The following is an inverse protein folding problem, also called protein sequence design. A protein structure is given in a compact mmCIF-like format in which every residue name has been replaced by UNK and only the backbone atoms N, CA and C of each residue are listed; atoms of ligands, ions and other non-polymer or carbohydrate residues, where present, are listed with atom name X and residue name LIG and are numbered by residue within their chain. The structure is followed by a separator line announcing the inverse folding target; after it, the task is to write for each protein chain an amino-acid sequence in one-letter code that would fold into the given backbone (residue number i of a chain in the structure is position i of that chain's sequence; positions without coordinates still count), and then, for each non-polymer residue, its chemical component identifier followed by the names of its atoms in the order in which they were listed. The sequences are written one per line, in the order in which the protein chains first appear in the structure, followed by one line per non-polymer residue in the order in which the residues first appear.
data_IF_145648885666
#
_entry.id   IF_145648885666
#
_cell.length_a   1.000
_cell.length_b   1.000
_cell.length_c   1.000
_cell.angle_alpha   90.00
_cell.angle_beta   90.00
_cell.angle_gamma   90.00
#
_symmetry.space_group_name_H-M   'P 1'
#
loop_
_entity.id
_entity.type
_entity.pdbx_description
1 polymer ?
#
# COMPACT_ATOMS: atom_id res chain seq x y z
N UNK A 1 -43.87 -0.06 11.32
CA UNK A 1 -43.26 0.61 11.46
C UNK A 1 -41.55 0.88 11.90
N UNK A 2 -41.01 1.10 10.66
CA UNK A 2 -39.98 1.29 10.42
C UNK A 2 -39.40 2.43 11.55
N UNK A 3 -38.47 2.35 12.25
CA UNK A 3 -38.17 3.07 13.00
C UNK A 3 -36.71 3.77 12.18
N UNK A 4 -37.11 4.60 11.50
CA UNK A 4 -35.43 5.04 11.06
C UNK A 4 -34.65 6.20 11.85
N UNK A 5 -33.92 5.03 12.58
CA UNK A 5 -32.86 5.80 13.19
C UNK A 5 -32.47 6.98 12.53
N UNK A 6 -32.14 8.13 13.17
CA UNK A 6 -31.52 9.42 12.83
C UNK A 6 -30.28 8.72 12.42
N UNK A 7 -29.28 8.92 11.40
CA UNK A 7 -27.93 8.75 11.04
C UNK A 7 -27.86 10.21 11.59
N UNK A 8 -26.95 10.39 12.64
CA UNK A 8 -26.85 11.94 12.91
C UNK A 8 -25.50 11.92 12.03
N UNK A 9 -25.62 13.63 11.42
CA UNK A 9 -24.57 13.41 10.44
C UNK A 9 -23.41 13.44 10.90
N UNK A 10 -22.77 13.31 12.23
CA UNK A 10 -21.50 13.37 12.94
C UNK A 10 -20.92 11.34 12.85
N UNK A 11 -22.28 10.85 12.66
CA UNK A 11 -21.82 9.06 12.21
C UNK A 11 -20.92 9.20 10.96
N UNK A 12 -22.23 10.02 10.03
CA UNK A 12 -21.29 9.42 8.78
C UNK A 12 -20.15 10.59 8.46
N UNK A 13 -19.57 11.34 9.27
CA UNK A 13 -18.02 12.16 8.85
C UNK A 13 -17.59 11.05 10.04
N UNK A 14 -17.85 10.89 10.95
CA UNK A 14 -17.01 9.43 11.56
C UNK A 14 -16.46 8.42 10.84
N UNK A 15 -17.55 7.48 10.03
CA UNK A 15 -17.00 6.24 9.35
C UNK A 15 -16.34 7.11 7.99
N UNK A 16 -16.53 8.29 7.34
CA UNK A 16 -15.70 9.31 6.52
C UNK A 16 -14.05 8.83 7.06
N UNK A 17 -13.96 9.87 7.84
CA UNK A 17 -12.63 10.03 8.21
C UNK A 17 -12.12 8.02 8.45
N UNK A 18 -12.47 7.41 9.42
CA UNK A 18 -12.50 5.33 9.47
C UNK A 18 -11.66 5.22 8.14
N UNK A 19 -12.79 5.43 7.03
CA UNK A 19 -12.32 5.01 5.90
C UNK A 19 -11.49 5.41 5.03
N UNK A 20 -11.30 7.16 5.12
CA UNK A 20 -10.12 7.89 4.82
C UNK A 20 -8.79 7.39 5.41
N UNK A 21 -8.67 7.16 6.74
CA UNK A 21 -7.46 6.80 7.42
C UNK A 21 -7.03 5.94 7.38
N UNK A 22 -7.69 4.51 7.13
CA UNK A 22 -7.41 3.36 6.82
C UNK A 22 -7.22 3.09 5.29
N UNK A 23 -7.81 3.93 4.24
CA UNK A 23 -7.30 3.76 3.15
C UNK A 23 -5.30 4.64 3.14
N UNK A 24 -5.16 5.30 3.60
CA UNK A 24 -4.07 6.24 3.83
C UNK A 24 -2.57 5.07 4.46
N UNK A 25 -3.36 4.45 5.56
CA UNK A 25 -2.40 3.39 6.18
C UNK A 25 -2.06 2.49 4.95
N UNK A 26 -3.24 1.69 4.19
CA UNK A 26 -2.85 0.77 3.35
C UNK A 26 -2.39 1.20 1.92
N UNK A 27 -2.02 2.60 1.87
CA UNK A 27 -1.12 3.40 0.65
C UNK A 27 0.14 3.30 1.17
N UNK A 28 0.80 3.88 2.64
CA UNK A 28 1.84 3.97 2.65
C UNK A 28 2.57 2.67 2.77
N UNK A 29 1.97 1.39 3.64
CA UNK A 29 2.56 0.16 3.04
C UNK A 29 2.45 -0.50 2.29
N UNK A 30 2.00 0.06 0.88
CA UNK A 30 2.16 0.18 -0.76
C UNK A 30 3.62 0.34 -0.66
N UNK A 31 3.36 1.86 -0.50
CA UNK A 31 4.62 3.11 -0.84
C UNK A 31 5.74 2.44 -0.38
N UNK A 32 5.85 2.15 1.10
CA UNK A 32 6.84 1.11 1.38
C UNK A 32 6.77 -0.10 0.74
N UNK A 33 6.49 -0.66 0.37
CA UNK A 33 6.83 -2.20 -0.53
C UNK A 33 7.46 -1.81 -1.58
N UNK A 34 6.60 -1.04 -2.59
CA UNK A 34 7.54 -0.33 -3.93
C UNK A 34 8.59 -0.12 -3.83
N UNK A 35 9.10 0.99 -2.96
CA UNK A 35 10.27 1.80 -2.51
C UNK A 35 11.02 0.68 -1.87
N UNK A 36 10.73 -0.33 -1.16
CA UNK A 36 11.78 -1.67 -1.26
C UNK A 36 12.28 -2.58 -2.13
N UNK A 37 11.22 -2.74 -2.93
CA UNK A 37 11.34 -3.31 -4.65
C UNK A 37 12.30 -2.31 -5.30
N UNK A 38 11.57 -1.08 -5.68
CA UNK A 38 12.94 0.25 -6.28
C UNK A 38 14.59 -0.19 -5.62
N UNK A 39 14.51 -0.02 -4.72
CA UNK A 39 15.82 -0.12 -3.88
C UNK A 39 16.52 -0.96 -4.27
N UNK A 40 15.82 -2.65 -4.17
CA UNK A 40 16.39 -4.08 -4.54
C UNK A 40 16.46 -4.42 -5.68
N UNK A 41 15.87 -3.56 -7.26
CA UNK A 41 15.85 -3.75 -7.94
C UNK A 41 16.79 -4.67 -8.64
N UNK A 42 18.28 -4.02 -8.54
CA UNK A 42 19.23 -4.52 -9.13
C UNK A 42 20.86 -5.11 -7.87
N UNK A 43 19.66 -5.16 -7.30
CA UNK A 43 20.81 -6.46 -5.92
C UNK A 43 20.89 -7.61 -6.63
N UNK A 44 22.10 -8.66 -6.02
CA UNK A 44 22.67 -9.55 -6.23
C UNK A 44 23.06 -10.62 -5.03
N UNK A 45 22.85 -11.71 -5.23
CA UNK A 45 22.89 -12.55 -3.91
C UNK A 45 23.88 -12.38 -3.40
N UNK A 46 24.35 -12.64 -1.67
CA UNK A 46 25.46 -12.20 -1.13
C UNK A 46 26.55 -13.85 -2.05
N UNK A 47 26.05 -14.87 -2.14
CA UNK A 47 27.00 -15.96 -2.46
C UNK A 47 26.54 -16.71 -4.01
N UNK A 48 27.97 -16.61 -4.10
CA UNK A 48 27.78 -17.55 -5.97
C UNK A 48 26.28 -18.24 -6.36
N UNK A 49 25.85 -18.14 -7.46
CA UNK A 49 24.72 -18.82 -8.09
C UNK A 49 23.59 -18.28 -6.26
N UNK A 50 23.27 -17.83 -5.52
CA UNK A 50 22.15 -17.55 -4.16
C UNK A 50 21.01 -16.94 -5.22
N UNK A 51 19.74 -16.82 -4.38
CA UNK A 51 18.67 -16.13 -4.76
C UNK A 51 19.14 -14.98 -4.17
N UNK A 52 18.36 -13.91 -5.17
CA UNK A 52 18.57 -12.46 -5.27
C UNK A 52 16.61 -11.97 -4.38
N UNK A 53 17.15 -10.72 -4.46
CA UNK A 53 15.63 -10.20 -3.85
C UNK A 53 14.38 -11.01 -4.75
N UNK A 54 13.48 -10.96 -3.77
CA UNK A 54 12.28 -11.13 -4.22
C UNK A 54 11.19 -10.24 -3.92
N UNK A 55 10.43 -9.79 -5.30
CA UNK A 55 9.85 -8.17 -5.07
C UNK A 55 8.14 -8.72 -3.93
N UNK A 56 7.97 -7.80 -3.48
CA UNK A 56 7.10 -7.70 -2.41
C UNK A 56 5.89 -7.39 -3.15
N UNK A 57 5.14 -7.67 -2.87
CA UNK A 57 3.07 -6.98 -2.98
C UNK A 57 2.77 -7.04 -1.47
N UNK A 58 1.96 -6.11 -1.48
CA UNK A 58 0.86 -5.57 -0.90
C UNK A 58 -0.60 -6.14 -1.27
N UNK A 59 -1.32 -7.01 -0.26
CA UNK A 59 -3.16 -7.06 -0.59
C UNK A 59 -3.76 -6.82 0.21
N UNK A 60 -5.08 -6.22 -0.37
CA UNK A 60 -6.04 -5.49 0.47
C UNK A 60 -7.00 -6.07 0.52
N UNK A 61 -7.83 -6.13 1.56
CA UNK A 61 -8.76 -6.51 1.91
C UNK A 61 -10.10 -5.56 2.32
N UNK A 62 -11.44 -5.36 1.78
CA UNK A 62 -12.38 -4.85 2.33
C UNK A 62 -12.81 -5.98 3.52
N UNK A 63 -12.89 -4.50 4.68
CA UNK A 63 -13.68 -5.05 6.02
C UNK A 63 -14.46 -3.84 6.71
N UNK A 64 -15.69 -4.15 7.73
CA UNK A 64 -16.29 -3.40 8.23
C UNK A 64 -16.11 -3.13 9.53
N UNK A 65 -15.80 -1.97 9.92
CA UNK A 65 -15.06 -1.49 11.08
C UNK A 65 -16.02 -2.05 12.38
N UNK A 66 -16.18 -2.60 13.15
CA UNK A 66 -17.52 -2.96 14.40
C UNK A 66 -17.38 -1.72 15.08
N UNK A 67 -16.91 -1.13 15.65
CA UNK A 67 -16.87 0.55 16.75
C UNK A 67 -17.31 1.38 15.64
N UNK A 68 -17.43 1.50 14.25
CA UNK A 68 -17.72 2.89 13.81
C UNK A 68 -18.60 2.33 12.78
N UNK A 69 -18.72 0.85 12.07
CA UNK A 69 -19.63 0.60 10.99
C UNK A 69 -19.03 1.18 9.61
N UNK A 70 -17.75 1.82 9.47
CA UNK A 70 -17.21 2.02 8.66
C UNK A 70 -16.83 1.10 7.47
N UNK A 71 -16.58 1.12 6.24
CA UNK A 71 -16.29 0.52 5.38
C UNK A 71 -14.79 0.71 5.36
N UNK A 72 -13.64 -0.54 5.71
CA UNK A 72 -11.99 0.43 5.78
C UNK A 72 -11.50 -0.98 5.14
N UNK A 73 -10.42 -0.25 4.73
CA UNK A 73 -9.29 -1.27 3.64
C UNK A 73 -8.29 -1.78 4.73
N UNK A 74 -7.93 -2.68 5.19
CA UNK A 74 -7.27 -3.74 5.55
C UNK A 74 -6.24 -4.39 4.80
N UNK A 75 -4.71 -4.16 5.13
CA UNK A 75 -3.79 -5.01 4.52
C UNK A 75 -3.06 -6.31 5.22
N UNK A 76 -3.09 -7.22 4.14
CA UNK A 76 -2.32 -8.58 4.38
C UNK A 76 -0.63 -8.37 4.98
N UNK A 77 -0.33 -9.50 5.37
CA UNK A 77 1.43 -9.02 5.41
C UNK A 77 1.96 -9.28 3.85
N UNK A 78 2.74 -8.92 3.41
CA UNK A 78 3.25 -8.35 2.36
C UNK A 78 3.63 -10.29 1.61
N UNK A 79 3.08 -10.37 0.43
CA UNK A 79 3.49 -11.70 -0.36
C UNK A 79 4.79 -11.41 -0.91
N UNK A 80 5.17 -12.44 -1.20
CA UNK A 80 6.51 -12.42 -2.48
C UNK A 80 6.13 -13.10 -3.87
N UNK A 81 6.27 -12.36 -4.49
CA UNK A 81 6.15 -12.47 -5.96
C UNK A 81 6.64 -13.92 -6.57
N UNK A 82 6.33 -14.64 -6.63
CA UNK A 82 7.51 -16.48 -6.90
C UNK A 82 7.30 -16.34 -8.56
N UNK A 83 7.16 -15.34 -9.58
CA UNK A 83 7.71 -15.11 -10.90
C UNK A 83 9.40 -15.53 -10.39
N UNK A 84 9.88 -15.76 -12.12
CA UNK A 84 11.08 -15.95 -12.26
C UNK A 84 12.15 -14.84 -12.35
N UNK A 85 13.27 -15.12 -11.52
CA UNK A 85 14.08 -14.08 -12.02
C UNK A 85 14.54 -14.01 -13.11
N UNK A 86 15.25 -12.32 -13.52
CA UNK A 86 15.82 -12.70 -14.64
C UNK A 86 17.10 -12.33 -14.34
N UNK A 87 17.93 -12.84 -15.59
CA UNK A 87 19.44 -13.98 -15.70
C UNK A 87 19.92 -12.97 -16.67
N UNK A 88 21.60 -12.69 -16.32
CA UNK A 88 22.05 -11.89 -16.69
C UNK A 88 23.50 -12.69 -17.06
N UNK A 89 24.18 -13.05 -18.35
CA UNK A 89 25.44 -13.54 -18.26
C UNK A 89 26.43 -12.60 -18.19
N UNK A 90 27.67 -12.82 -16.80
CA UNK A 90 28.24 -12.28 -16.23
C UNK A 90 29.36 -13.27 -15.67
N UNK A 91 30.19 -13.98 -16.03
CA UNK A 91 30.53 -14.96 -15.06
C UNK A 91 31.78 -14.63 -14.25
N UNK A 92 32.22 -13.07 -14.66
CA UNK A 92 33.00 -12.27 -13.75
C UNK A 92 32.35 -11.78 -12.50
N UNK A 93 31.30 -11.95 -12.27
CA UNK A 93 30.11 -10.95 -11.12
C UNK A 93 30.25 -12.22 -9.95
N UNK A 94 30.46 -12.00 -8.72
CA UNK A 94 30.92 -12.68 -7.77
C UNK A 94 29.40 -13.71 -7.31
N UNK A 95 28.08 -13.33 -7.59
CA UNK A 95 27.38 -13.94 -7.42
C UNK A 95 27.05 -14.94 -8.42
N UNK A 96 27.94 -14.80 -9.90
CA UNK A 96 27.37 -16.01 -11.15
C UNK A 96 27.49 -17.08 -10.54
N UNK A 97 26.56 -18.19 -11.03
CA UNK A 97 26.53 -19.27 -10.81
C UNK A 97 27.98 -20.42 -11.79
N UNK A 98 27.69 -21.33 -11.67
CA UNK A 98 28.64 -22.27 -12.08
C UNK A 98 28.74 -22.51 -13.95
N UNK A 99 27.21 -21.99 -14.15
CA UNK A 99 26.98 -22.09 -15.91
C UNK A 99 27.26 -20.28 -16.32
N UNK A 100 27.86 -19.12 -15.07
CA UNK A 100 28.29 -18.05 -15.56
C UNK A 100 26.82 -17.15 -15.73
N UNK A 101 25.88 -17.30 -15.36
CA UNK A 101 24.58 -16.64 -14.96
C UNK A 101 24.52 -16.12 -13.37
N UNK A 102 24.42 -14.75 -13.21
CA UNK A 102 23.57 -13.96 -12.28
C UNK A 102 22.34 -13.84 -12.25
N UNK A 103 21.71 -14.04 -11.31
CA UNK A 103 20.12 -13.98 -11.17
C UNK A 103 19.88 -12.67 -10.57
N UNK A 104 18.75 -11.80 -10.97
CA UNK A 104 18.54 -10.51 -10.47
C UNK A 104 17.50 -10.51 -10.28
N UNK A 105 16.93 -9.52 -9.22
CA UNK A 105 15.17 -9.90 -8.99
C UNK A 105 14.43 -9.84 -9.56
N UNK A 106 13.29 -10.13 -9.76
CA UNK A 106 11.59 -10.25 -10.29
C UNK A 106 11.27 -8.74 -10.19
N UNK A 107 11.98 -7.90 -10.13
CA UNK A 107 11.36 -6.08 -10.23
C UNK A 107 11.31 -6.06 -11.05
N UNK A 108 10.37 -5.09 -12.07
CA UNK A 108 10.79 -3.89 -12.87
C UNK A 108 10.58 -2.65 -11.89
N UNK A 109 11.61 -1.82 -12.31
CA UNK A 109 11.38 -0.16 -12.01
C UNK A 109 10.93 0.42 -12.98
N UNK A 110 10.10 0.51 -14.14
CA UNK A 110 8.91 1.22 -14.81
C UNK A 110 7.86 0.73 -13.98
N UNK A 111 7.14 -0.36 -13.90
CA UNK A 111 5.98 -0.85 -12.90
C UNK A 111 6.05 -0.74 -11.28
N UNK A 112 7.21 -0.69 -10.95
CA UNK A 112 7.25 -0.12 -9.25
C UNK A 112 7.05 1.27 -9.21
N UNK A 113 7.58 2.13 -10.52
CA UNK A 113 7.78 3.77 -10.56
C UNK A 113 6.32 4.03 -10.82
N UNK A 114 5.12 3.42 -11.55
CA UNK A 114 4.04 3.36 -11.67
C UNK A 114 3.00 3.38 -10.89
N UNK A 115 3.40 2.10 -10.19
CA UNK A 115 2.80 1.69 -8.62
C UNK A 115 2.88 2.75 -7.56
N UNK A 116 4.02 3.39 -7.57
CA UNK A 116 4.39 4.69 -6.60
C UNK A 116 3.56 5.68 -7.15
N UNK A 117 3.45 6.10 -8.43
CA UNK A 117 2.48 7.25 -8.66
C UNK A 117 1.34 7.24 -8.54
N UNK A 118 0.93 5.62 -8.36
CA UNK A 118 -0.61 5.46 -7.90
C UNK A 118 -0.91 5.75 -6.78
N UNK A 119 0.03 4.67 -5.75
CA UNK A 119 -0.22 4.98 -4.41
C UNK A 119 -0.34 5.62 -3.61
N UNK A 120 0.39 6.83 -4.07
CA UNK A 120 0.74 8.35 -3.89
C UNK A 120 -0.55 8.94 -3.83
N UNK A 121 -1.10 8.99 -5.14
CA UNK A 121 -2.29 9.68 -5.94
C UNK A 121 -3.04 9.53 -4.89
N UNK A 122 -3.87 7.88 -4.95
CA UNK A 122 -4.59 7.50 -4.10
C UNK A 122 -4.39 8.45 -2.51
N UNK A 123 -3.03 8.15 -1.65
CA UNK A 123 -2.80 8.46 -0.10
C UNK A 123 -3.19 10.08 0.04
N UNK A 124 -3.33 10.91 -1.60
CA UNK A 124 -3.47 12.54 -1.64
C UNK A 124 -5.13 12.33 -1.46
N UNK A 125 -5.54 11.76 -1.94
CA UNK A 125 -7.12 11.57 -2.47
C UNK A 125 -7.67 11.32 -1.09
N UNK A 126 -7.63 10.36 -0.09
CA UNK A 126 -7.84 10.11 0.97
C UNK A 126 -7.29 11.20 2.02
N UNK A 127 -6.27 11.76 1.47
CA UNK A 127 -5.60 12.88 2.61
C UNK A 127 -6.69 13.90 2.44
N UNK A 128 -7.16 14.25 1.48
CA UNK A 128 -8.20 15.30 1.16
C UNK A 128 -9.52 15.12 1.42
N UNK A 129 -9.89 13.87 1.04
CA UNK A 129 -11.22 13.51 2.22
C UNK A 129 -11.25 13.74 3.35
N UNK A 130 -10.07 13.45 4.53
CA UNK A 130 -9.88 13.55 5.56
C UNK A 130 -10.07 14.64 6.28
N UNK A 131 -9.63 15.35 5.61
CA UNK A 131 -9.59 17.07 5.78
C UNK A 131 -10.85 17.21 5.68
N UNK A 132 -11.33 17.18 4.87
CA UNK A 132 -12.35 17.60 4.26
C UNK A 132 -13.79 17.06 5.19
N UNK A 133 -13.92 16.02 5.28
CA UNK A 133 -14.40 15.82 6.52
C UNK A 133 -14.19 15.99 8.44
N UNK A 134 -13.08 16.56 8.26
CA UNK A 134 -12.33 17.19 9.69
C UNK A 134 -13.22 18.53 9.55
N UNK A 135 -12.63 19.01 8.36
CA UNK A 135 -13.54 20.28 8.54
C UNK A 135 -15.58 20.15 8.55
N UNK A 136 -15.52 19.42 7.85
CA UNK A 136 -17.45 19.71 8.08
C UNK A 136 -17.40 18.93 9.51
N UNK A 137 -17.20 18.21 9.66
CA UNK A 137 -17.22 17.92 11.44
C UNK A 137 -16.82 19.06 12.70
N UNK A 138 -16.13 20.25 12.33
CA UNK A 138 -15.83 21.06 12.82
C UNK A 138 -16.70 21.77 12.74
N UNK A 139 -17.31 22.23 11.64
CA UNK A 139 -18.51 23.31 11.26
C UNK A 139 -19.90 22.93 11.94
N UNK A 140 -19.94 21.35 11.94
CA UNK A 140 -21.20 21.06 12.91
C UNK A 140 -20.71 21.68 14.17
N UNK A 141 -19.54 21.25 14.86
CA UNK A 141 -19.49 21.43 16.02
C UNK A 141 -19.98 22.75 16.34
N UNK A 142 -19.21 23.61 15.90
CA UNK A 142 -19.80 25.27 16.21
C UNK A 142 -21.17 25.90 15.91
N UNK A 143 -21.77 24.96 14.93
CA UNK A 143 -23.31 25.57 14.98
C UNK A 143 -24.06 24.86 15.79
N UNK A 144 -23.58 23.36 16.57
CA UNK A 144 -24.02 23.27 17.78
C UNK A 144 -23.73 23.57 19.27
N UNK A 145 -22.59 24.62 18.42
CA UNK A 145 -22.31 25.55 20.43
C UNK A 145 -23.03 27.04 20.33
N UNK A 146 -23.09 27.20 19.03
CA UNK A 146 -24.09 28.82 18.96
C UNK A 146 -25.43 28.49 19.30
#
# INVERSE_FOLDING_TARGET
MSSISPVTGQGALTQAMATAASGMRAQTLRLRAVAENLANANSTAATPGGAPYRRKMVTFEESVDKATGASIVRTGRPLTDNAPFRTVYDPSHPAAGPDGYVQLPNVSEEVEAADMREAARSYEANLASLTQARTMFAKTLDILKA
#
